data_IF_821977817882
#
_entry.id   IF_821977817882
#
_cell.length_a   1.000
_cell.length_b   1.000
_cell.length_c   1.000
_cell.angle_alpha   90.00
_cell.angle_beta   90.00
_cell.angle_gamma   90.00
#
_symmetry.space_group_name_H-M   'P 1'
#
loop_
_entity.id
_entity.type
_entity.pdbx_description
1 polymer ?
#
# COMPACT_ATOMS: atom_id res chain seq x y z
N UNK A 1 6.97 -15.97 -8.00
CA UNK A 1 6.21 -14.46 -7.79
C UNK A 1 4.18 -14.50 -8.59
N UNK A 2 3.82 -14.37 -7.82
CA UNK A 2 2.34 -14.76 -7.44
C UNK A 2 1.47 -13.50 -7.87
N UNK A 3 0.14 -14.20 -8.59
CA UNK A 3 -0.65 -13.12 -8.55
C UNK A 3 -2.28 -13.41 -8.39
N UNK A 4 -2.86 -12.65 -7.27
CA UNK A 4 -4.49 -13.34 -7.26
C UNK A 4 -5.91 -12.84 -7.27
N UNK A 5 -6.40 -13.10 -7.54
CA UNK A 5 -7.83 -13.14 -8.42
C UNK A 5 -8.40 -11.94 -7.86
N UNK A 6 -8.52 -11.16 -8.67
CA UNK A 6 -10.16 -9.96 -8.45
C UNK A 6 -10.67 -9.73 -9.64
N UNK A 7 -12.11 -10.04 -9.55
CA UNK A 7 -13.26 -9.50 -10.80
C UNK A 7 -12.96 -8.41 -11.13
N UNK A 8 -13.03 -7.89 -12.48
CA UNK A 8 -12.71 -7.67 -13.58
C UNK A 8 -11.34 -6.64 -13.68
N UNK A 9 -10.53 -6.11 -13.02
CA UNK A 9 -9.46 -5.22 -13.14
C UNK A 9 -8.37 -5.28 -11.62
N UNK A 10 -7.44 -6.43 -12.46
CA UNK A 10 -6.00 -7.01 -11.89
C UNK A 10 -4.96 -5.71 -12.08
N UNK A 11 -5.85 -4.49 -11.89
CA UNK A 11 -4.94 -3.14 -12.37
C UNK A 11 -3.52 -3.38 -11.38
N UNK A 12 -3.50 -3.50 -10.08
CA UNK A 12 -2.82 -3.72 -9.31
C UNK A 12 -1.52 -4.99 -9.66
N UNK A 13 -1.94 -5.92 -9.65
CA UNK A 13 -1.04 -7.05 -9.73
C UNK A 13 -0.47 -6.68 -11.20
N UNK A 14 -0.96 -6.27 -12.69
CA UNK A 14 -0.85 -5.94 -13.85
C UNK A 14 0.53 -4.80 -13.48
N UNK A 15 -0.23 -3.67 -13.04
CA UNK A 15 1.01 -2.73 -12.22
C UNK A 15 1.96 -3.27 -11.76
N UNK A 16 2.19 -4.49 -10.97
CA UNK A 16 3.38 -4.59 -10.91
C UNK A 16 3.91 -5.63 -11.57
N UNK A 17 3.39 -6.72 -12.29
CA UNK A 17 4.05 -7.49 -13.31
C UNK A 17 4.85 -6.31 -14.69
N UNK A 18 4.23 -5.20 -14.77
CA UNK A 18 4.94 -3.83 -15.92
C UNK A 18 5.88 -3.17 -14.94
N UNK A 19 5.50 -3.14 -13.26
CA UNK A 19 7.23 -2.51 -13.04
C UNK A 19 8.31 -3.59 -13.15
N UNK A 20 7.50 -4.66 -13.00
CA UNK A 20 9.05 -6.08 -12.73
C UNK A 20 10.02 -5.96 -13.82
N UNK A 21 9.89 -5.34 -15.10
CA UNK A 21 10.81 -5.25 -15.99
C UNK A 21 11.72 -3.80 -15.29
N UNK A 22 11.81 -3.78 -14.91
CA UNK A 22 12.97 -2.99 -14.13
C UNK A 22 13.54 -3.17 -12.89
N UNK A 23 13.14 -5.07 -12.80
CA UNK A 23 13.71 -5.65 -11.70
C UNK A 23 13.94 -7.01 -11.98
N UNK A 24 15.91 -6.80 -12.31
CA UNK A 24 16.23 -8.15 -13.18
C UNK A 24 16.07 -9.43 -12.46
N UNK A 25 16.22 -9.35 -11.18
CA UNK A 25 16.42 -10.65 -10.40
C UNK A 25 14.30 -11.14 -9.95
N UNK A 26 13.48 -10.55 -10.61
CA UNK A 26 12.44 -10.76 -10.45
C UNK A 26 12.43 -11.78 -11.80
N UNK A 27 11.46 -13.01 -11.49
CA UNK A 27 10.93 -13.81 -12.30
C UNK A 27 9.30 -14.53 -12.03
N UNK A 28 8.70 -14.38 -13.14
CA UNK A 28 7.12 -14.86 -12.59
C UNK A 28 7.29 -16.07 -13.43
N UNK A 29 7.17 -16.97 -11.73
CA UNK A 29 7.24 -17.96 -12.34
C UNK A 29 5.87 -19.16 -12.24
N UNK A 30 5.03 -18.86 -11.36
CA UNK A 30 3.69 -19.80 -10.91
C UNK A 30 2.37 -18.17 -10.87
N UNK A 31 1.43 -18.49 -11.39
CA UNK A 31 -0.07 -17.91 -11.15
C UNK A 31 -0.98 -18.83 -10.80
N UNK A 32 -1.20 -18.20 -9.54
CA UNK A 32 -2.39 -18.78 -8.91
C UNK A 32 -4.28 -17.95 -8.73
N UNK A 33 -5.15 -18.95 -8.72
CA UNK A 33 -6.20 -18.31 -8.73
C UNK A 33 -7.13 -19.49 -8.36
N UNK A 34 -8.03 -19.00 -7.68
CA UNK A 34 -9.24 -20.16 -7.24
C UNK A 34 -10.08 -21.00 -8.77
N UNK A 35 -9.71 -20.28 -9.39
CA UNK A 35 -10.22 -20.56 -11.03
C UNK A 35 -9.04 -21.29 -12.04
N UNK A 36 -8.53 -22.24 -12.04
CA UNK A 36 -8.14 -23.25 -12.96
C UNK A 36 -7.88 -22.38 -13.95
N UNK A 37 -8.70 -22.28 -14.71
CA UNK A 37 -9.24 -21.47 -15.90
C UNK A 37 -8.98 -20.30 -15.96
N UNK A 38 -9.51 -19.11 -15.29
CA UNK A 38 -8.37 -17.73 -14.73
C UNK A 38 -7.19 -17.71 -14.96
N UNK A 39 -6.50 -18.86 -13.68
CA UNK A 39 -4.57 -19.03 -12.99
C UNK A 39 -4.07 -19.26 -14.89
N UNK A 40 -4.52 -20.30 -15.34
CA UNK A 40 -3.74 -20.42 -16.81
C UNK A 40 -4.12 -19.84 -17.79
N UNK A 41 -5.51 -18.76 -17.56
CA UNK A 41 -5.30 -17.50 -18.86
C UNK A 41 -4.76 -16.04 -18.31
N UNK A 42 -4.18 -16.12 -17.39
CA UNK A 42 -3.22 -15.07 -17.29
C UNK A 42 -1.71 -15.37 -16.93
N UNK A 43 -1.58 -16.66 -16.81
CA UNK A 43 0.04 -16.98 -17.01
C UNK A 43 0.02 -17.34 -18.06
N UNK A 44 -0.70 -18.12 -19.49
CA UNK A 44 -0.46 -17.82 -20.78
C UNK A 44 -0.43 -15.93 -21.36
N UNK A 45 -1.04 -15.59 -20.91
CA UNK A 45 -1.34 -13.72 -20.97
C UNK A 45 0.39 -13.03 -20.46
N UNK A 46 0.87 -13.67 -19.18
CA UNK A 46 2.00 -12.71 -18.88
C UNK A 46 3.52 -13.40 -19.04
N UNK A 47 3.55 -14.96 -19.53
CA UNK A 47 4.17 -15.65 -19.58
C UNK A 47 4.68 -16.66 -18.65
N UNK A 48 4.12 -16.96 -17.59
CA UNK A 48 4.28 -17.39 -16.71
C UNK A 48 4.64 -19.24 -17.05
N UNK A 49 5.46 -19.84 -16.98
CA UNK A 49 5.44 -21.28 -17.03
C UNK A 49 4.38 -22.21 -16.06
N UNK A 50 3.98 -21.44 -15.26
CA UNK A 50 3.02 -22.46 -14.56
C UNK A 50 1.74 -21.97 -14.00
N UNK A 51 0.69 -22.47 -13.33
CA UNK A 51 -0.54 -22.08 -12.87
C UNK A 51 -1.27 -22.78 -11.66
N UNK A 52 -1.56 -22.92 -11.22
CA UNK A 52 -2.75 -23.55 -10.00
C UNK A 52 -3.60 -23.13 -9.33
N UNK A 53 -4.34 -23.95 -8.80
CA UNK A 53 -5.86 -23.80 -8.23
C UNK A 53 -5.72 -23.90 -6.48
N UNK A 54 -4.65 -24.45 -6.13
CA UNK A 54 -4.32 -24.57 -4.85
C UNK A 54 -3.46 -23.77 -4.43
N UNK A 55 -3.69 -23.30 -2.80
CA UNK A 55 -2.90 -22.51 -2.15
C UNK A 55 -1.49 -23.45 -1.37
N UNK A 56 -1.89 -24.61 -1.14
CA UNK A 56 -1.07 -25.84 -0.45
C UNK A 56 -0.08 -25.90 -1.64
N UNK A 57 -0.77 -26.52 -2.89
CA UNK A 57 0.50 -27.23 -3.90
C UNK A 57 1.44 -25.85 -4.09
N UNK A 58 0.85 -24.14 -4.31
CA UNK A 58 1.95 -22.93 -4.39
C UNK A 58 2.61 -23.15 -3.59
N UNK A 59 2.37 -23.18 -2.07
CA UNK A 59 2.96 -23.14 -0.59
C UNK A 59 4.23 -23.94 -0.64
N UNK A 60 4.28 -25.48 -1.16
CA UNK A 60 5.08 -26.58 -1.30
C UNK A 60 5.55 -26.78 -2.41
N UNK A 61 5.40 -25.79 -3.53
CA UNK A 61 6.15 -25.84 -4.49
C UNK A 61 7.27 -25.33 -4.58
N UNK A 62 8.88 -26.29 -5.18
CA UNK A 62 10.46 -25.54 -4.81
C UNK A 62 10.90 -24.80 -5.78
N UNK A 63 9.87 -24.24 -6.79
CA UNK A 63 10.44 -23.95 -7.49
C UNK A 63 10.04 -21.83 -7.52
N UNK A 64 9.50 -21.95 -6.11
CA UNK A 64 8.86 -20.47 -5.81
C UNK A 64 9.81 -20.06 -4.71
N UNK A 65 10.36 -19.15 -4.93
CA UNK A 65 11.37 -18.34 -3.69
C UNK A 65 9.81 -17.45 -2.66
N UNK A 66 9.47 -16.89 -3.57
CA UNK A 66 8.67 -15.65 -3.04
C UNK A 66 7.06 -15.30 -3.77
N UNK A 67 6.07 -14.73 -2.87
CA UNK A 67 4.42 -15.24 -3.54
C UNK A 67 4.33 -13.26 -3.31
N UNK A 68 3.59 -12.78 -3.96
CA UNK A 68 2.87 -11.69 -3.76
C UNK A 68 1.36 -11.63 -3.69
N UNK A 69 0.65 -11.59 -2.57
CA UNK A 69 -0.35 -11.91 -2.46
C UNK A 69 -1.35 -10.45 -2.64
N UNK A 70 -2.16 -10.62 -3.62
CA UNK A 70 -3.08 -9.20 -3.82
C UNK A 70 -4.46 -10.40 -3.48
N UNK A 71 -5.26 -10.69 -3.24
CA UNK A 71 -6.60 -11.40 -2.93
C UNK A 71 -7.05 -10.14 -2.00
N UNK A 72 -8.73 -10.45 -1.81
CA UNK A 72 -9.44 -9.59 -0.94
C UNK A 72 -8.86 -9.19 0.69
N UNK A 73 -8.45 -8.23 1.03
CA UNK A 73 -8.00 -7.90 2.75
C UNK A 73 -8.34 -8.95 3.26
N UNK A 74 -9.47 -9.85 3.40
CA UNK A 74 -9.80 -10.82 4.96
C UNK A 74 -9.12 -12.23 4.61
N UNK A 75 -8.78 -11.77 3.11
CA UNK A 75 -7.56 -13.19 2.99
C UNK A 75 -6.17 -13.59 3.27
N UNK A 76 -5.40 -12.23 3.60
CA UNK A 76 -4.22 -11.56 3.63
C UNK A 76 -3.42 -12.56 5.02
N UNK A 77 -4.04 -12.55 5.87
CA UNK A 77 -3.61 -13.00 7.03
C UNK A 77 -3.37 -14.39 6.70
N UNK A 78 -4.11 -15.32 6.63
CA UNK A 78 -4.54 -16.13 6.46
C UNK A 78 -3.72 -17.07 5.36
N UNK A 79 -3.51 -16.83 4.19
CA UNK A 79 -2.93 -17.02 2.83
C UNK A 79 -1.27 -16.39 3.13
N UNK A 80 -0.67 -15.16 4.19
CA UNK A 80 0.42 -15.39 4.47
C UNK A 80 1.34 -15.94 5.11
N UNK A 81 0.40 -16.35 6.02
CA UNK A 81 0.91 -17.82 7.29
C UNK A 81 0.83 -18.53 6.49
N UNK A 82 0.12 -18.95 5.53
CA UNK A 82 0.42 -20.23 4.69
C UNK A 82 1.78 -20.62 3.42
N UNK A 83 1.96 -19.48 3.06
CA UNK A 83 2.92 -19.38 2.46
C UNK A 83 4.57 -18.99 3.08
N UNK A 84 4.73 -18.41 4.47
CA UNK A 84 5.53 -18.51 5.65
C UNK A 84 5.60 -19.88 5.92
N UNK A 85 5.04 -20.42 5.76
CA UNK A 85 4.96 -22.22 6.61
C UNK A 85 5.05 -22.70 5.33
N UNK A 86 4.81 -22.33 4.36
CA UNK A 86 5.70 -22.94 2.63
C UNK A 86 7.42 -22.87 3.05
N UNK A 87 7.73 -21.84 3.73
CA UNK A 87 9.10 -21.03 3.49
C UNK A 87 8.93 -20.23 2.58
N UNK A 88 8.13 -19.69 1.68
CA UNK A 88 7.98 -18.53 1.30
C UNK A 88 8.43 -17.27 1.40
N UNK A 89 8.63 -15.99 0.82
CA UNK A 89 9.04 -14.88 1.09
C UNK A 89 7.63 -14.19 0.95
N UNK A 90 7.22 -13.56 0.75
CA UNK A 90 5.71 -12.50 1.36
C UNK A 90 5.86 -11.27 0.96
N UNK A 91 5.31 -10.79 -0.30
CA UNK A 91 4.91 -9.13 -0.42
C UNK A 91 3.52 -9.29 -0.51
N UNK A 92 2.65 -8.34 0.06
CA UNK A 92 1.42 -8.38 0.80
C UNK A 92 1.05 -7.14 0.43
N UNK A 93 -0.49 -7.40 -0.43
CA UNK A 93 -1.07 -6.11 -0.45
C UNK A 93 -1.30 -5.36 0.04
N UNK A 94 -1.84 -3.68 0.20
CA UNK A 94 -2.28 -2.86 1.42
C UNK A 94 -3.88 -3.21 1.41
N UNK A 95 -4.42 -2.86 2.31
CA UNK A 95 -3.32 -3.37 3.82
C UNK A 95 -3.19 -4.26 4.69
N UNK A 96 -1.87 -4.84 4.57
CA UNK A 96 -1.40 -6.25 4.95
C UNK A 96 -2.54 -6.99 5.93
N UNK A 97 -3.27 -5.96 6.81
CA UNK A 97 -3.92 -6.72 7.97
C UNK A 97 -5.09 -6.54 8.01
N UNK A 98 -5.81 -6.67 8.78
CA UNK A 98 -7.52 -5.56 9.30
C UNK A 98 -7.15 -5.64 10.35
N UNK A 99 -6.40 -5.57 11.48
CA UNK A 99 -6.13 -5.66 12.94
C UNK A 99 -4.58 -5.45 12.65
N UNK A 100 -4.09 -4.94 14.55
CA UNK A 100 -2.90 -5.48 15.14
C UNK A 100 -2.40 -7.11 15.18
N UNK A 101 -3.40 -7.46 15.69
CA UNK A 101 -3.67 -8.97 15.84
C UNK A 101 -2.77 -9.62 14.84
N UNK A 102 -3.46 -9.50 13.57
CA UNK A 102 -3.00 -10.14 12.74
C UNK A 102 -1.88 -10.19 12.32
N UNK A 103 -1.52 -8.39 12.19
CA UNK A 103 -0.26 -8.11 12.24
C UNK A 103 0.64 -8.87 12.85
N UNK A 104 0.28 -8.55 13.95
CA UNK A 104 1.63 -9.30 15.13
C UNK A 104 2.20 -11.05 14.57
N UNK A 105 1.13 -11.37 14.77
CA UNK A 105 0.77 -13.05 13.92
C UNK A 105 1.82 -13.45 12.81
N UNK A 106 1.85 -12.21 11.87
CA UNK A 106 2.35 -12.58 10.29
C UNK A 106 3.30 -12.60 10.35
N UNK A 107 4.13 -11.26 11.18
CA UNK A 107 5.18 -10.62 11.78
C UNK A 107 5.95 -11.91 12.74
N UNK A 108 5.59 -12.42 13.65
CA UNK A 108 5.80 -13.31 14.58
C UNK A 108 6.19 -14.44 13.47
N UNK A 109 5.20 -15.05 12.64
CA UNK A 109 5.80 -16.41 11.82
C UNK A 109 6.77 -16.12 10.78
N UNK A 110 6.48 -14.78 10.24
CA UNK A 110 8.24 -14.25 9.52
C UNK A 110 9.32 -14.27 10.24
N UNK A 111 9.66 -13.68 11.45
CA UNK A 111 10.46 -13.75 12.36
C UNK A 111 11.21 -14.85 12.61
N UNK A 112 10.28 -15.70 12.64
CA UNK A 112 10.69 -17.20 13.23
C UNK A 112 11.59 -17.98 12.36
N UNK A 113 10.96 -17.99 11.52
CA UNK A 113 11.18 -18.69 10.05
C UNK A 113 12.30 -17.70 8.94
N UNK A 114 12.91 -16.55 9.89
CA UNK A 114 14.02 -15.66 8.78
C UNK A 114 13.34 -15.36 7.32
N UNK A 115 12.06 -15.09 7.35
CA UNK A 115 11.54 -15.24 6.08
C UNK A 115 11.02 -13.44 6.07
N UNK A 116 11.35 -12.62 4.90
CA UNK A 116 10.42 -11.40 4.74
C UNK A 116 9.36 -11.45 4.54
N UNK A 117 8.60 -10.58 5.20
CA UNK A 117 7.15 -9.82 4.81
C UNK A 117 6.99 -8.82 4.59
N UNK A 118 7.19 -8.31 3.92
CA UNK A 118 6.38 -6.43 3.14
C UNK A 118 5.26 -6.51 3.05
N UNK A 119 4.71 -5.12 3.23
CA UNK A 119 3.76 -4.55 2.87
C UNK A 119 3.66 -3.82 1.46
N UNK A 120 3.20 -4.51 0.67
CA UNK A 120 3.35 -3.63 -0.78
C UNK A 120 2.36 -2.21 -0.92
N UNK A 121 3.10 -1.22 -0.22
CA UNK A 121 2.81 -0.24 0.17
C UNK A 121 3.77 1.24 -0.79
N UNK A 122 3.27 1.50 -2.02
CA UNK A 122 4.24 2.07 -2.79
C UNK A 122 4.61 3.01 -2.53
N UNK A 123 3.50 3.92 -2.05
CA UNK A 123 4.13 5.44 -1.03
C UNK A 123 5.08 5.53 -0.40
N UNK A 124 5.53 4.37 0.32
CA UNK A 124 6.74 4.22 1.31
C UNK A 124 7.70 3.96 0.75
N UNK A 125 8.12 3.60 -0.90
CA UNK A 125 9.24 3.27 -1.06
C UNK A 125 9.97 4.09 -2.12
N UNK A 126 8.89 5.95 -2.29
CA UNK A 126 9.43 6.56 -3.76
C UNK A 126 10.64 7.09 -3.18
N UNK A 127 11.46 7.69 -3.95
CA UNK A 127 12.62 8.40 -3.95
C UNK A 127 12.04 9.75 -3.14
N UNK A 128 10.07 10.23 -3.66
CA UNK A 128 10.41 11.07 -2.78
C UNK A 128 10.16 11.28 -1.33
N UNK A 129 10.21 10.64 -0.75
CA UNK A 129 10.31 9.97 0.77
C UNK A 129 11.12 11.07 1.27
N UNK A 130 12.96 10.28 1.15
CA UNK A 130 13.62 11.08 1.57
C UNK A 130 14.12 12.92 1.57
N UNK A 131 12.74 12.97 0.13
CA UNK A 131 12.97 14.47 -0.10
C UNK A 131 12.01 15.22 0.50
N UNK A 132 10.89 14.61 1.22
CA UNK A 132 9.98 15.20 1.69
C UNK A 132 10.43 15.45 3.32
N UNK A 133 11.38 13.96 4.12
CA UNK A 133 11.58 14.34 5.08
C UNK A 133 12.79 15.35 5.33
N UNK A 134 13.67 15.71 4.18
CA UNK A 134 14.24 16.72 4.41
C UNK A 134 14.07 18.43 4.07
N UNK A 135 13.05 18.03 3.14
CA UNK A 135 12.04 19.80 3.46
C UNK A 135 11.33 19.50 4.42
N UNK A 136 10.96 18.91 5.03
CA UNK A 136 9.98 19.54 5.83
C UNK A 136 11.07 19.52 7.45
N UNK A 137 12.52 19.36 7.42
CA UNK A 137 13.17 19.80 8.24
C UNK A 137 13.82 21.32 8.25
N UNK A 138 13.33 21.80 6.65
CA UNK A 138 13.26 22.96 6.01
C UNK A 138 12.46 24.32 6.37
N UNK A 139 11.19 24.12 6.53
CA UNK A 139 10.25 24.19 6.38
C UNK A 139 10.21 25.10 8.47
N UNK A 140 10.80 24.63 9.22
CA UNK A 140 10.95 24.64 10.70
C UNK A 140 10.05 23.84 11.38
N UNK A 141 9.84 24.02 12.35
CA UNK A 141 9.07 23.70 13.31
C UNK A 141 7.27 23.28 12.64
N UNK A 142 6.84 22.09 12.31
CA UNK A 142 5.61 21.67 11.99
C UNK A 142 4.65 21.86 13.17
N UNK A 143 3.36 22.81 12.35
CA UNK A 143 2.28 23.26 13.17
C UNK A 143 1.12 22.58 12.59
N UNK A 144 1.04 21.99 11.39
CA UNK A 144 -0.27 21.12 10.93
C UNK A 144 0.31 20.58 9.72
N UNK A 145 -0.19 18.93 9.47
CA UNK A 145 -0.24 18.81 8.47
C UNK A 145 -1.50 18.36 7.91
N UNK A 146 -1.66 17.75 6.74
CA UNK A 146 -2.99 17.01 6.03
C UNK A 146 -2.81 16.50 4.99
N UNK A 147 -3.29 15.11 5.12
CA UNK A 147 -3.06 14.25 4.00
C UNK A 147 -4.17 14.23 3.90
N UNK A 148 -5.23 14.21 2.26
CA UNK A 148 -5.94 14.20 1.83
C UNK A 148 -6.06 13.24 0.82
N UNK A 149 -6.97 12.37 0.52
CA UNK A 149 -7.01 11.32 -0.60
C UNK A 149 -8.96 10.72 -1.12
N UNK A 150 -9.33 11.67 -1.19
CA UNK A 150 -10.99 11.57 -1.86
C UNK A 150 -10.97 11.22 -3.21
N UNK A 151 -11.50 10.39 -3.93
CA UNK A 151 -11.69 10.11 -5.04
C UNK A 151 -13.48 8.91 -5.72
N UNK A 152 -13.91 9.74 -6.18
CA UNK A 152 -15.15 8.93 -6.43
C UNK A 152 -14.63 7.65 -7.03
N UNK A 153 -15.13 6.60 -6.64
CA UNK A 153 -14.73 4.76 -6.32
C UNK A 153 -15.46 4.55 -8.20
N UNK A 154 -15.09 4.49 -9.27
CA UNK A 154 -15.87 3.50 -10.28
C UNK A 154 -16.79 2.14 -9.61
N UNK A 155 -17.01 1.94 -8.72
CA UNK A 155 -17.91 1.33 -8.42
C UNK A 155 -18.54 1.24 -7.37
N UNK A 156 -18.79 2.71 -6.89
CA UNK A 156 -20.05 3.50 -6.47
C UNK A 156 -21.22 3.46 -6.93
N UNK A 157 -21.38 3.44 -8.41
CA UNK A 157 -22.31 3.39 -8.87
C UNK A 157 -23.43 2.17 -8.98
N UNK A 158 -22.52 1.09 -8.90
CA UNK A 158 -23.02 -0.29 -9.06
C UNK A 158 -23.63 -0.41 -7.48
N UNK A 159 -22.73 0.22 -7.13
CA UNK A 159 -23.05 -0.10 -5.13
C UNK A 159 -24.61 0.44 -5.08
N UNK A 160 -24.70 1.92 -5.41
CA UNK A 160 -25.97 2.66 -5.40
C UNK A 160 -27.23 1.95 -6.54
N UNK A 161 -26.72 1.10 -7.14
CA UNK A 161 -27.69 -0.21 -7.87
C UNK A 161 -27.72 -1.33 -7.24
N UNK A 162 -27.79 -1.41 -5.92
CA UNK A 162 -27.54 -2.69 -5.37
C UNK A 162 -26.40 -3.71 -5.44
N UNK A 163 -25.53 -3.18 -6.41
CA UNK A 163 -24.27 -4.76 -6.89
C UNK A 163 -23.15 -3.94 -6.05
N UNK A 164 -23.47 -5.01 -4.97
CA UNK A 164 -21.93 -4.95 -4.11
C UNK A 164 -20.59 -5.76 -4.55
N UNK A 165 -19.74 -4.91 -5.00
CA UNK A 165 -18.36 -5.29 -5.46
C UNK A 165 -17.28 -5.22 -4.46
N UNK A 166 -16.37 -6.17 -4.45
CA UNK A 166 -15.23 -5.97 -3.60
C UNK A 166 -14.46 -4.90 -2.36
N UNK A 167 -14.67 -3.88 -3.50
CA UNK A 167 -14.51 -3.23 -2.70
C UNK A 167 -15.48 -2.28 -1.58
N UNK A 168 -16.99 -2.45 -1.91
CA UNK A 168 -17.48 -1.73 -1.05
C UNK A 168 -18.31 -3.16 0.03
N UNK A 169 -17.74 -4.22 -0.08
CA UNK A 169 -18.07 -5.59 0.98
C UNK A 169 -17.28 -5.11 2.13
N UNK A 170 -18.21 -5.24 3.36
CA UNK A 170 -17.11 -4.77 4.49
C UNK A 170 -16.93 -6.39 5.26
N UNK A 171 -17.53 -7.35 4.65
CA UNK A 171 -17.10 -8.89 4.96
C UNK A 171 -15.78 -8.99 4.32
N UNK A 172 -15.03 -8.30 3.25
CA UNK A 172 -14.01 -8.41 3.25
C UNK A 172 -12.75 -7.45 3.12
N UNK A 173 -12.83 -7.09 4.40
CA UNK A 173 -12.26 -6.09 5.33
C UNK A 173 -11.82 -4.65 4.77
N UNK A 174 -13.02 -4.34 3.33
CA UNK A 174 -12.77 -2.66 2.77
C UNK A 174 -13.67 -1.86 3.10
N UNK A 175 -13.77 -0.78 2.60
CA UNK A 175 -14.07 0.61 3.31
C UNK A 175 -13.06 1.56 2.83
N UNK A 176 -13.87 3.15 2.85
CA UNK A 176 -12.61 4.10 2.81
C UNK A 176 -11.18 3.97 3.13
N UNK A 177 -11.34 3.38 4.78
CA UNK A 177 -10.60 3.34 5.81
C UNK A 177 -9.08 2.72 5.31
N UNK A 178 -9.50 1.83 4.77
CA UNK A 178 -8.90 0.54 4.54
C UNK A 178 -7.99 0.09 2.85
N UNK A 179 -9.26 1.09 2.27
CA UNK A 179 -8.53 0.78 0.73
C UNK A 179 -7.80 2.58 0.14
N UNK A 180 -8.50 3.32 0.60
CA UNK A 180 -7.76 4.84 0.55
C UNK A 180 -7.19 5.76 1.55
N UNK A 181 -7.76 5.88 2.87
CA UNK A 181 -7.41 6.18 4.06
C UNK A 181 -6.03 5.39 4.65
N UNK A 182 -5.81 4.33 4.47
CA UNK A 182 -4.52 3.68 4.36
C UNK A 182 -3.25 4.06 3.93
N UNK A 183 -3.70 5.12 2.78
CA UNK A 183 -2.64 5.76 2.00
C UNK A 183 -2.24 7.49 2.74
N UNK A 184 -3.28 7.64 3.61
CA UNK A 184 -2.78 8.55 4.70
C UNK A 184 -2.62 8.38 5.98
N UNK A 185 -2.56 7.17 6.27
CA UNK A 185 -2.23 7.05 7.49
C UNK A 185 -0.84 6.46 6.94
N UNK A 186 -0.29 5.82 6.44
CA UNK A 186 1.23 5.43 6.36
C UNK A 186 1.72 6.45 5.77
N UNK A 187 1.40 7.62 4.80
CA UNK A 187 2.22 8.77 4.60
C UNK A 187 2.66 9.28 6.15
N UNK A 188 1.26 9.87 6.76
CA UNK A 188 1.68 10.17 8.08
C UNK A 188 2.90 9.85 9.16
N UNK A 189 2.66 8.53 9.52
CA UNK A 189 3.25 7.60 10.11
C UNK A 189 4.67 7.61 9.89
N UNK A 190 4.65 7.51 8.60
CA UNK A 190 6.45 7.27 7.50
C UNK A 190 6.97 8.71 8.13
N UNK A 191 5.99 9.68 7.64
CA UNK A 191 6.79 10.89 8.13
C UNK A 191 7.18 11.59 9.74
N UNK A 192 6.38 11.25 10.25
CA UNK A 192 6.17 11.50 11.76
C UNK A 192 6.19 10.90 12.74
N UNK A 193 5.74 9.22 12.68
CA UNK A 193 5.97 8.15 13.83
C UNK A 193 4.70 8.08 14.02
N UNK A 194 4.25 7.31 14.73
CA UNK A 194 2.84 7.38 15.74
C UNK A 194 2.26 8.53 16.53
N UNK A 195 1.11 8.95 16.12
CA UNK A 195 0.37 9.79 16.39
C UNK A 195 -0.05 9.63 18.36
N UNK A 196 -0.17 10.56 19.38
CA UNK A 196 -0.19 10.10 20.65
C UNK A 196 -1.71 9.89 20.78
N UNK A 197 -2.90 10.96 19.98
CA UNK A 197 -4.13 10.34 20.34
C UNK A 197 -4.36 10.41 18.79
N UNK A 198 -5.76 10.07 18.39
CA UNK A 198 -6.69 10.09 17.32
C UNK A 198 -8.28 10.12 17.92
N UNK A 199 -8.38 11.72 17.01
CA UNK A 199 -10.43 11.57 17.15
C UNK A 199 -10.28 11.63 15.42
N UNK A 200 -11.52 10.60 15.37
CA UNK A 200 -12.17 10.20 13.76
C UNK A 200 -13.69 10.30 13.85
N UNK A 201 -14.05 10.67 12.97
CA UNK A 201 -16.01 10.54 12.42
C UNK A 201 -15.83 9.64 10.90
N UNK A 202 -16.93 9.26 10.85
CA UNK A 202 -16.85 8.34 9.44
C UNK A 202 -18.34 8.54 9.17
N UNK A 203 -18.45 8.54 7.76
CA UNK A 203 -19.79 8.56 7.20
C UNK A 203 -19.85 7.24 6.73
N UNK A 204 -20.86 5.81 7.54
CA UNK A 204 -21.28 4.97 6.88
C UNK A 204 -22.63 4.54 5.68
N UNK A 205 -21.96 4.25 5.07
CA UNK A 205 -22.98 3.55 3.75
C UNK A 205 -23.89 2.38 4.29
N UNK A 206 -25.34 2.16 3.38
CA UNK A 206 -25.84 0.86 4.47
C UNK A 206 -24.96 -0.54 4.00
N UNK A 207 -24.84 -1.19 4.62
CA UNK A 207 -24.35 -2.06 5.19
C UNK A 207 -23.06 -2.11 6.01
N UNK A 208 -22.62 -1.03 6.72
CA UNK A 208 -21.91 -0.77 7.63
C UNK A 208 -20.74 -0.62 7.29
N UNK A 209 -20.40 -0.11 6.05
CA UNK A 209 -18.99 0.20 5.40
C UNK A 209 -18.93 1.82 5.16
N UNK A 210 -17.83 2.01 5.43
CA UNK A 210 -17.54 3.61 5.52
C UNK A 210 -16.94 4.29 4.53
N UNK A 211 -17.58 5.26 3.83
CA UNK A 211 -17.28 5.48 2.64
C UNK A 211 -16.27 7.49 2.60
N UNK A 212 -16.47 7.87 4.02
CA UNK A 212 -16.09 8.95 3.69
C UNK A 212 -15.11 8.76 5.32
N UNK A 213 -14.07 9.26 5.41
CA UNK A 213 -13.77 9.40 6.76
C UNK A 213 -12.86 10.86 7.58
N UNK A 214 -12.66 11.51 8.57
CA UNK A 214 -11.50 12.37 8.56
C UNK A 214 -10.99 11.71 10.20
N UNK A 215 -9.90 12.10 10.34
CA UNK A 215 -9.77 11.70 11.61
C UNK A 215 -8.35 12.97 12.06
N UNK A 216 -8.43 13.27 13.21
CA UNK A 216 -7.19 14.75 13.86
C UNK A 216 -6.47 13.55 14.88
N UNK A 217 -5.27 13.64 14.29
CA UNK A 217 -4.27 12.45 14.96
C UNK A 217 -2.99 13.65 15.80
N UNK A 218 -2.87 13.53 17.28
CA UNK A 218 -2.50 14.72 18.00
C UNK A 218 -0.76 14.09 18.10
N UNK A 219 0.39 15.28 17.62
CA UNK A 219 1.63 14.82 18.09
C UNK A 219 1.99 16.08 18.68
N UNK A 220 3.25 16.23 19.04
CA UNK A 220 3.74 17.17 19.99
C UNK A 220 3.89 18.56 18.99
N UNK A 221 3.04 19.68 19.89
CA UNK A 221 3.36 20.96 18.90
C UNK A 221 2.36 21.29 17.53
N UNK A 222 1.78 19.91 17.06
CA UNK A 222 1.16 20.01 16.13
C UNK A 222 0.17 19.00 16.07
N UNK A 223 -1.15 19.05 14.62
CA UNK A 223 -1.82 17.85 14.64
C UNK A 223 -1.84 17.64 12.71
N UNK A 224 -2.22 16.11 12.85
CA UNK A 224 -2.01 16.23 11.30
C UNK A 224 -3.32 15.53 11.12
N UNK A 225 -4.44 16.36 10.06
CA UNK A 225 -5.15 15.77 9.75
C UNK A 225 -5.21 14.87 9.01
N UNK A 226 -6.11 13.59 8.35
CA UNK A 226 -6.39 13.00 7.47
C UNK A 226 -8.15 12.74 6.79
N UNK A 227 -7.97 12.91 5.67
CA UNK A 227 -9.12 12.94 4.98
C UNK A 227 -9.26 11.63 3.53
N UNK A 228 -10.45 11.02 3.93
CA UNK A 228 -10.34 10.09 2.84
C UNK A 228 -11.89 9.99 2.64
N UNK A 229 -12.30 9.77 1.23
CA UNK A 229 -13.77 9.16 0.70
C UNK A 229 -13.61 8.69 -0.60
N UNK A 230 -14.37 7.54 -0.83
CA UNK A 230 -15.14 6.77 -2.33
C UNK A 230 -15.88 7.44 -2.54
N UNK A 231 -16.51 8.25 -1.87
CA UNK A 231 -18.22 8.78 -2.83
C UNK A 231 -18.35 9.67 -2.83
N UNK A 232 -16.82 10.42 -3.19
CA UNK A 232 -16.92 12.12 -3.89
C UNK A 232 -15.46 12.56 -4.19
N UNK A 233 -15.34 13.42 -4.71
CA UNK A 233 -14.14 14.23 -5.84
C UNK A 233 -13.20 15.13 -4.62
N UNK A 234 -12.01 15.23 -4.85
CA UNK A 234 -12.06 16.37 -4.69
C UNK A 234 -10.52 16.65 -4.83
N UNK A 235 -10.21 17.78 -4.97
CA UNK A 235 -8.64 18.57 -5.41
C UNK A 235 -8.01 18.70 -4.18
N UNK A 236 -8.58 18.30 -2.99
CA UNK A 236 -7.57 18.63 -1.73
C UNK A 236 -5.87 18.13 -1.79
N UNK A 237 -5.43 19.10 -2.35
CA UNK A 237 -3.66 18.39 -1.91
C UNK A 237 -3.03 18.25 -0.56
N UNK A 238 -2.57 17.51 -0.32
CA UNK A 238 -2.01 17.05 0.87
C UNK A 238 -0.91 18.15 1.10
N UNK A 239 -0.66 18.79 2.36
CA UNK A 239 0.39 19.88 2.79
C UNK A 239 0.85 19.65 4.16
N UNK A 240 1.64 19.85 4.21
CA UNK A 240 2.45 19.84 5.70
C UNK A 240 3.33 21.60 5.77
N UNK A 241 2.59 22.20 6.74
CA UNK A 241 3.16 23.34 7.11
C UNK A 241 4.07 23.83 8.20
N UNK A 242 4.90 24.58 8.43
CA UNK A 242 5.94 24.93 9.33
C UNK A 242 5.97 26.31 8.91
N UNK A 243 6.45 27.00 10.80
CA UNK A 243 6.47 28.22 10.76
C UNK A 243 7.75 28.92 9.71
N UNK A 244 8.62 27.97 8.87
CA UNK A 244 9.21 29.15 7.53
C UNK A 244 8.88 28.71 6.54
N UNK A 245 7.96 27.67 6.07
CA UNK A 245 7.57 27.36 4.55
C UNK A 245 6.18 26.16 4.97
N UNK A 246 5.96 25.99 3.63
CA UNK A 246 5.18 24.80 3.54
C UNK A 246 5.21 23.68 2.55
N UNK A 247 4.74 22.79 2.83
CA UNK A 247 5.35 21.36 2.25
C UNK A 247 3.71 21.26 0.93
N UNK A 248 3.98 21.22 -0.11
CA UNK A 248 2.50 20.07 -0.86
C UNK A 248 2.98 18.77 -1.60
N UNK A 249 2.09 18.10 -1.82
CA UNK A 249 2.49 17.43 -2.46
C UNK A 249 1.31 15.95 -3.10
N UNK A 250 1.00 15.61 -4.20
CA UNK A 250 0.00 14.84 -4.60
C UNK A 250 0.92 13.68 -5.99
N UNK A 251 -0.12 13.09 -6.07
CA UNK A 251 -1.17 12.21 -5.61
C UNK A 251 -1.05 12.03 -4.28
N UNK A 252 -1.77 11.55 -2.94
CA UNK A 252 -1.43 10.89 -1.64
C UNK A 252 -0.85 9.47 -1.97
N UNK A 253 -1.49 9.26 -2.61
CA UNK A 253 -1.39 7.53 -2.83
C UNK A 253 0.25 7.00 -3.46
N UNK A 254 0.84 8.17 -4.26
CA UNK A 254 2.13 8.16 -4.06
C UNK A 254 2.50 9.81 -4.49
N UNK A 255 3.39 10.47 -3.74
CA UNK A 255 3.90 11.50 -3.73
C UNK A 255 4.76 12.26 -4.66
N UNK A 256 4.01 11.86 -5.93
CA UNK A 256 5.48 12.76 -7.15
C UNK A 256 5.46 13.78 -7.69
N UNK A 257 4.68 14.43 -6.66
CA UNK A 257 4.76 15.67 -7.52
C UNK A 257 5.16 16.77 -5.79
N UNK A 258 6.28 17.43 -5.95
CA UNK A 258 6.63 17.90 -4.33
C UNK A 258 6.72 19.56 -4.64
N UNK A 259 6.36 20.28 -4.04
CA UNK A 259 6.12 22.19 -4.06
C UNK A 259 6.56 22.65 -2.94
N UNK A 260 8.12 23.01 -3.16
CA UNK A 260 8.52 23.82 -1.43
C UNK A 260 7.88 24.99 -1.51
N UNK A 261 7.06 25.96 -0.64
CA UNK A 261 7.06 27.43 -0.56
C UNK A 261 7.59 27.73 0.44
N UNK A 262 8.59 28.73 0.40
CA UNK A 262 9.66 29.11 1.51
C UNK A 262 9.49 30.99 1.32
N UNK A 263 9.30 32.02 2.56
CA UNK A 263 9.95 33.06 2.09
C UNK A 263 8.79 33.69 0.76
N UNK A 264 7.88 33.44 0.62
CA UNK A 264 7.27 33.91 -0.76
C UNK A 264 7.72 32.84 -2.13
N UNK A 265 8.59 32.02 -2.03
CA UNK A 265 8.99 31.66 -3.17
C UNK A 265 8.26 29.93 -3.21
N UNK A 266 8.33 29.72 -4.45
CA UNK A 266 7.67 28.22 -4.70
C UNK A 266 8.97 27.68 -5.68
N UNK A 267 8.96 26.40 -5.12
CA UNK A 267 10.01 25.89 -5.37
C UNK A 267 9.84 24.36 -5.86
N UNK A 268 9.32 23.99 -7.14
CA UNK A 268 9.02 22.92 -7.44
C UNK A 268 10.46 21.32 -6.93
N UNK A 269 10.13 20.62 -6.76
CA UNK A 269 11.26 19.82 -6.08
C UNK A 269 11.20 18.20 -6.86
N UNK A 270 11.86 17.91 -7.27
CA UNK A 270 11.68 17.23 -8.62
C UNK A 270 10.66 15.84 -8.76
N UNK A 271 10.43 16.03 -9.57
CA UNK A 271 8.83 14.30 -9.54
C UNK A 271 9.58 13.15 -10.21
N UNK A 272 9.31 11.90 -9.82
CA UNK A 272 9.37 11.22 -10.49
C UNK A 272 9.43 10.65 -11.79
N UNK A 273 10.63 10.30 -12.65
CA UNK A 273 10.25 10.02 -13.88
C UNK A 273 9.55 8.75 -14.62
N UNK A 274 9.55 7.95 -13.14
CA UNK A 274 9.53 6.58 -13.53
C UNK A 274 7.67 6.72 -13.19
N UNK A 275 7.08 7.67 -12.34
CA UNK A 275 5.78 7.60 -12.41
C UNK A 275 4.32 6.47 -12.85
N UNK A 276 4.74 6.12 -13.87
CA UNK A 276 3.97 4.88 -14.66
C UNK A 276 4.55 3.71 -13.99
N UNK A 277 5.63 3.87 -13.14
CA UNK A 277 6.01 2.02 -12.95
C UNK A 277 6.60 2.48 -11.52
N UNK A 278 5.55 3.59 -10.54
CA UNK A 278 6.23 3.51 -9.02
C UNK A 278 6.07 2.31 -8.36
N UNK A 279 5.62 1.50 -8.76
CA UNK A 279 5.94 0.17 -7.94
C UNK A 279 7.15 -0.89 -8.22
N UNK A 280 7.77 -0.06 -8.70
CA UNK A 280 8.93 -1.18 -8.88
C UNK A 280 9.82 -0.97 -7.91
N UNK A 281 9.76 0.33 -6.92
CA UNK A 281 10.56 0.86 -5.76
C UNK A 281 10.57 -0.39 -4.76
N UNK A 282 8.80 -0.73 -4.70
CA UNK A 282 8.50 -1.40 -3.42
C UNK A 282 8.69 -2.90 -4.04
N UNK A 283 8.73 -3.58 -5.00
CA UNK A 283 10.10 -4.56 -5.70
C UNK A 283 11.01 -4.92 -5.70
N UNK A 284 11.87 -3.90 -5.88
CA UNK A 284 13.17 -3.71 -5.88
C UNK A 284 13.72 -4.15 -3.82
N UNK A 285 12.60 -3.16 -3.27
CA UNK A 285 12.95 -3.30 -2.23
C UNK A 285 12.69 -4.79 -1.75
N UNK A 286 12.19 -5.41 -2.12
CA UNK A 286 11.36 -6.67 -1.70
C UNK A 286 12.39 -7.38 -2.31
N UNK A 287 13.19 -7.54 -3.45
CA UNK A 287 14.05 -8.79 -4.12
C UNK A 287 15.33 -8.10 -3.36
N UNK A 288 16.22 -6.80 -3.02
CA UNK A 288 16.92 -6.73 -2.93
C UNK A 288 17.19 -6.73 -1.31
N UNK A 289 16.74 -7.66 -0.10
CA UNK A 289 17.17 -7.64 1.10
C UNK A 289 18.12 -8.97 1.29
N UNK A 290 18.08 -9.38 0.46
CA UNK A 290 19.38 -10.45 0.55
C UNK A 290 21.03 -10.28 0.03
N UNK A 291 21.11 -9.25 -0.46
CA UNK A 291 22.34 -7.63 -0.37
C UNK A 291 22.99 -7.47 0.70
N UNK A 292 22.31 -7.05 1.97
CA UNK A 292 22.43 -6.95 3.11
C UNK A 292 21.80 -7.66 4.73
N UNK A 293 21.68 -8.83 4.76
CA UNK A 293 21.40 -9.23 5.84
C UNK A 293 22.82 -9.34 6.72
N UNK A 294 23.78 -8.52 6.21
CA UNK A 294 24.78 -8.81 7.63
C UNK A 294 24.95 -7.30 8.24
N UNK A 295 23.87 -6.31 8.51
CA UNK A 295 23.72 -5.47 8.96
C UNK A 295 22.27 -4.73 10.09
N UNK A 296 22.15 -5.97 10.76
CA UNK A 296 20.65 -5.51 12.06
C UNK A 296 20.71 -4.22 11.92
N UNK A 297 19.90 -3.00 11.25
CA UNK A 297 19.50 -1.62 12.20
C UNK A 297 18.74 -0.85 11.40
N UNK A 298 18.57 -1.38 10.52
CA UNK A 298 17.42 -0.20 9.61
C UNK A 298 16.23 -0.92 8.93
N UNK A 299 15.14 -1.48 9.76
CA UNK A 299 14.28 -1.53 10.12
C UNK A 299 13.30 -0.32 9.99
N UNK A 300 12.84 -0.27 9.14
CA UNK A 300 11.54 0.96 9.38
C UNK A 300 10.74 0.58 10.55
N UNK A 301 10.75 1.57 11.49
CA UNK A 301 9.45 1.13 12.41
C UNK A 301 8.14 0.84 12.15
N UNK A 302 7.80 0.17 12.53
CA UNK A 302 6.24 -0.14 12.27
C UNK A 302 5.52 0.83 12.36
#
# INVERSE_FOLDING_TARGET
MYAFDREPRVISTEEMLAASKFCPEFTLDTVYSRSAEKARAFAEKWGAPHWTDSLEALAASESVDAVYIASPNALHCEQTLLMLRGGKHVLCEKPIARCAVELETMLSAAQERGLVLLQAMRSAFLPTIPLLREEIARIGPVRRARFSYCQYSSRYDKFKNGIIENAFDPRLGNGALMDIGAYCVNLMVLLFGASRAVTAKAVFLPGSIDAIGTAICEYDGFHAELEYSKVDQSDCISEISGESGSLRFWPTAAPLNVVSVRKGKILELASDPCGEYDMRYELERFVYPKVKSARTSDQLPL
#
